data_IF_194910381985
#
_entry.id   IF_194910381985
#
_cell.length_a   1.000
_cell.length_b   1.000
_cell.length_c   1.000
_cell.angle_alpha   90.00
_cell.angle_beta   90.00
_cell.angle_gamma   90.00
#
_symmetry.space_group_name_H-M   'P 1'
#
loop_
_entity.id
_entity.type
_entity.pdbx_description
1 polymer ?
#
# COMPACT_ATOMS: atom_id res chain seq x y z
N UNK A 1 -47.78 42.12 22.42
CA UNK A 1 -46.87 42.07 21.70
C UNK A 1 -45.61 40.52 21.97
N UNK A 2 -46.12 40.22 21.22
CA UNK A 2 -45.07 38.08 21.26
C UNK A 2 -44.81 37.89 20.19
N UNK A 3 -44.06 36.80 20.77
CA UNK A 3 -42.99 36.83 19.50
C UNK A 3 -42.67 35.40 18.97
N UNK A 4 -42.38 35.30 17.98
CA UNK A 4 -42.53 34.44 16.73
C UNK A 4 -40.95 33.50 16.75
N UNK A 5 -41.11 32.56 17.53
CA UNK A 5 -40.43 31.04 18.33
C UNK A 5 -40.01 30.30 16.88
N UNK A 6 -38.97 30.48 16.19
CA UNK A 6 -38.14 29.89 15.00
C UNK A 6 -38.32 28.71 15.33
N UNK A 7 -39.12 27.45 14.59
CA UNK A 7 -38.51 26.31 14.96
C UNK A 7 -38.01 25.67 13.78
N UNK A 8 -36.88 25.42 13.37
CA UNK A 8 -36.01 24.55 12.27
C UNK A 8 -35.05 23.86 12.27
N UNK A 9 -34.28 23.85 13.62
CA UNK A 9 -33.19 23.08 13.68
C UNK A 9 -33.35 20.95 13.61
N UNK A 10 -34.12 20.45 14.07
CA UNK A 10 -34.70 19.39 13.95
C UNK A 10 -34.92 18.70 12.59
N UNK A 11 -35.32 19.55 11.50
CA UNK A 11 -34.66 18.37 10.26
C UNK A 11 -34.14 18.21 9.56
N UNK A 12 -33.24 19.70 9.64
CA UNK A 12 -31.53 19.82 9.17
C UNK A 12 -30.62 18.59 9.78
N UNK A 13 -30.67 18.84 11.51
CA UNK A 13 -29.90 17.41 11.69
C UNK A 13 -30.44 16.06 11.25
N UNK A 14 -31.33 15.68 11.14
CA UNK A 14 -31.96 14.43 10.99
C UNK A 14 -31.45 13.77 9.25
N UNK A 15 -31.34 14.70 8.23
CA UNK A 15 -30.95 14.93 6.93
C UNK A 15 -29.28 15.04 6.86
N UNK A 16 -28.47 15.56 8.01
CA UNK A 16 -27.19 15.64 8.12
C UNK A 16 -26.94 14.06 8.50
N UNK A 17 -27.52 13.64 9.57
CA UNK A 17 -26.96 11.77 10.22
C UNK A 17 -27.47 10.96 9.31
N UNK A 18 -28.23 11.29 8.68
CA UNK A 18 -29.23 10.17 7.64
C UNK A 18 -27.55 10.02 6.07
N UNK A 19 -27.47 11.34 6.42
CA UNK A 19 -25.93 10.90 5.08
C UNK A 19 -24.31 10.37 5.07
N UNK A 20 -24.51 10.66 6.48
CA UNK A 20 -23.02 10.31 7.12
C UNK A 20 -23.55 9.24 7.51
N UNK A 21 -24.48 8.45 7.67
CA UNK A 21 -24.56 7.11 7.69
C UNK A 21 -25.10 6.03 6.53
N UNK A 22 -25.44 6.69 5.54
CA UNK A 22 -24.92 5.93 4.00
C UNK A 22 -23.73 6.23 3.36
N UNK A 23 -23.03 7.21 3.82
CA UNK A 23 -21.35 7.30 3.39
C UNK A 23 -20.37 6.35 4.25
N UNK A 24 -20.69 5.83 5.41
CA UNK A 24 -20.21 4.94 6.18
C UNK A 24 -20.37 3.59 5.98
N UNK A 25 -22.13 3.50 5.51
CA UNK A 25 -22.70 1.61 4.73
C UNK A 25 -21.92 1.67 3.53
N UNK A 26 -21.74 2.70 2.90
CA UNK A 26 -21.33 2.34 2.00
C UNK A 26 -19.56 2.27 1.69
N UNK A 27 -18.72 3.10 2.73
CA UNK A 27 -17.06 2.76 2.65
C UNK A 27 -17.00 0.85 3.27
N UNK A 28 -18.42 0.63 4.24
CA UNK A 28 -17.93 -0.66 4.65
C UNK A 28 -18.35 -1.89 3.53
N UNK A 29 -19.72 -1.79 2.44
CA UNK A 29 -19.45 -2.85 1.47
C UNK A 29 -18.71 -2.49 0.34
N UNK A 30 -17.80 -1.25 0.18
CA UNK A 30 -16.46 -1.45 -0.58
C UNK A 30 -15.39 -2.55 0.05
N UNK A 31 -15.17 -2.22 1.57
CA UNK A 31 -13.92 -3.06 1.90
C UNK A 31 -14.63 -4.55 1.74
N UNK A 32 -15.96 -5.09 2.06
CA UNK A 32 -16.01 -6.56 2.51
C UNK A 32 -16.05 -7.08 0.77
N UNK A 33 -16.34 -6.18 -0.63
CA UNK A 33 -16.58 -6.90 -1.50
C UNK A 33 -14.57 -7.01 -1.66
N UNK A 34 -13.78 -6.26 -1.67
CA UNK A 34 -12.45 -6.64 -1.67
C UNK A 34 -11.67 -7.66 -1.26
N UNK A 35 -12.42 -8.69 -0.06
CA UNK A 35 -11.88 -9.50 0.21
C UNK A 35 -12.52 -10.70 0.09
N UNK A 36 -13.00 -10.75 -0.92
CA UNK A 36 -13.46 -12.32 -1.48
C UNK A 36 -12.60 -12.39 -2.43
N UNK A 37 -12.37 -11.45 -3.39
CA UNK A 37 -11.49 -12.29 -4.50
C UNK A 37 -10.07 -12.19 -4.62
N UNK A 38 -9.15 -12.77 -3.31
CA UNK A 38 -8.18 -12.64 -3.09
C UNK A 38 -7.39 -14.29 -3.19
N UNK A 39 -8.61 -15.00 -4.22
CA UNK A 39 -7.99 -16.25 -3.92
C UNK A 39 -7.76 -17.08 -5.51
N UNK A 40 -6.78 -16.58 -6.48
CA UNK A 40 -6.26 -17.09 -7.22
C UNK A 40 -4.99 -16.69 -7.57
N UNK A 41 -3.99 -18.07 -7.66
CA UNK A 41 -3.05 -18.44 -7.91
C UNK A 41 -1.69 -17.60 -7.10
N UNK A 42 -1.20 -18.25 -6.10
CA UNK A 42 0.15 -18.23 -5.85
C UNK A 42 1.34 -18.08 -6.46
N UNK A 43 1.93 -17.22 -7.23
CA UNK A 43 3.56 -17.28 -7.58
C UNK A 43 4.37 -18.12 -6.51
N UNK A 44 4.80 -18.81 -6.76
CA UNK A 44 5.84 -19.98 -5.97
C UNK A 44 6.32 -18.89 -4.84
N UNK A 45 6.40 -19.56 -3.81
CA UNK A 45 7.08 -18.40 -2.28
C UNK A 45 8.12 -18.15 -2.65
N UNK A 46 9.77 -18.82 -3.35
CA UNK A 46 10.85 -18.60 -3.47
C UNK A 46 11.33 -17.94 -4.83
N UNK A 47 10.69 -17.56 -5.73
CA UNK A 47 10.76 -17.42 -6.53
C UNK A 47 11.59 -15.70 -6.29
N UNK A 48 12.74 -15.53 -6.21
CA UNK A 48 13.65 -14.34 -5.97
C UNK A 48 13.79 -13.48 -7.43
N UNK A 49 13.06 -12.92 -8.00
CA UNK A 49 13.73 -11.95 -9.68
C UNK A 49 14.56 -10.84 -8.76
N UNK A 50 15.89 -10.36 -10.01
CA UNK A 50 16.44 -9.46 -9.91
C UNK A 50 16.04 -7.82 -10.33
N UNK A 51 15.45 -6.88 -9.94
CA UNK A 51 15.11 -5.80 -10.09
C UNK A 51 15.77 -4.74 -9.90
N UNK A 52 15.29 -3.70 -10.80
CA UNK A 52 16.15 -2.05 -10.42
C UNK A 52 15.40 -1.27 -9.58
N UNK A 53 16.27 -0.75 -8.20
CA UNK A 53 15.79 0.05 -7.56
C UNK A 53 15.61 1.53 -8.39
N UNK A 54 14.06 2.14 -8.16
CA UNK A 54 13.85 3.63 -8.91
C UNK A 54 13.95 4.50 -7.72
N UNK A 55 13.44 4.34 -7.11
CA UNK A 55 13.40 5.44 -5.85
C UNK A 55 13.57 4.62 -4.72
N UNK A 56 13.97 5.44 -3.51
CA UNK A 56 14.16 5.06 -1.91
C UNK A 56 14.45 5.69 -0.96
N UNK A 57 13.22 5.08 -0.54
CA UNK A 57 13.51 6.74 1.17
C UNK A 57 12.91 5.72 2.38
N UNK A 58 13.26 6.26 3.21
CA UNK A 58 12.74 5.96 4.72
C UNK A 58 11.57 4.89 5.20
N UNK A 59 11.01 4.60 4.02
CA UNK A 59 9.77 4.07 4.38
C UNK A 59 8.94 3.16 3.32
N UNK A 60 10.12 3.60 1.99
CA UNK A 60 9.45 2.84 0.88
C UNK A 60 10.15 2.58 0.12
N UNK A 61 10.18 1.90 -1.09
CA UNK A 61 11.01 2.10 -2.32
C UNK A 61 9.57 1.97 -3.60
N UNK A 62 10.34 2.32 -4.83
CA UNK A 62 9.74 2.48 -5.95
C UNK A 62 10.71 1.12 -7.28
N UNK A 63 10.56 0.26 -7.27
CA UNK A 63 11.04 -1.00 -8.01
C UNK A 63 10.20 -0.79 -9.62
N UNK A 64 11.53 -1.08 -10.54
CA UNK A 64 11.54 -1.53 -11.85
C UNK A 64 11.87 -2.78 -12.75
N UNK A 65 10.62 -3.54 -13.00
CA UNK A 65 11.07 -4.83 -13.48
C UNK A 65 11.59 -5.08 -14.53
N UNK A 66 11.47 -6.36 -15.45
CA UNK A 66 11.85 -6.13 -16.80
C UNK A 66 11.28 -6.32 -17.86
N UNK A 67 10.10 -6.92 -17.06
CA UNK A 67 8.44 -7.31 -17.55
C UNK A 67 7.57 -6.63 -17.22
N UNK A 68 6.74 -7.08 -17.82
CA UNK A 68 5.28 -6.49 -16.47
C UNK A 68 5.16 -7.29 -15.64
N UNK A 69 5.22 -6.77 -14.42
CA UNK A 69 4.87 -7.18 -13.05
C UNK A 69 3.33 -8.03 -12.14
N UNK A 70 3.80 -9.30 -11.91
CA UNK A 70 2.05 -10.07 -11.28
C UNK A 70 2.22 -9.63 -10.11
N UNK A 71 2.96 -8.63 -9.33
CA UNK A 71 2.15 -8.05 -8.38
C UNK A 71 1.22 -7.05 -7.96
N UNK A 72 0.10 -7.57 -6.49
CA UNK A 72 -0.59 -6.50 -7.07
C UNK A 72 -0.46 -5.89 -5.12
N UNK A 73 -1.45 -4.76 -5.49
CA UNK A 73 -1.67 -3.79 -4.39
C UNK A 73 -1.80 -5.47 -3.03
N UNK A 74 -1.36 -4.92 -1.78
CA UNK A 74 -1.69 -5.60 -0.64
C UNK A 74 -1.04 -7.09 -0.24
N UNK A 75 0.03 -7.32 -1.32
CA UNK A 75 0.91 -8.28 -1.36
C UNK A 75 2.00 -8.32 -0.27
N UNK A 76 2.55 -8.67 0.13
CA UNK A 76 3.61 -9.10 0.73
C UNK A 76 4.89 -9.26 0.29
N UNK A 77 5.87 -8.91 0.53
CA UNK A 77 7.19 -9.13 -0.06
C UNK A 77 8.34 -9.00 0.34
N UNK A 78 9.79 -9.54 0.00
CA UNK A 78 10.97 -9.41 0.75
C UNK A 78 11.84 -8.84 -0.44
N UNK A 79 12.70 -7.73 -0.20
CA UNK A 79 13.61 -7.65 -0.69
C UNK A 79 15.03 -7.44 0.00
N UNK A 80 15.20 -8.28 -0.80
CA UNK A 80 17.42 -8.78 -0.81
C UNK A 80 18.04 -7.35 -1.09
N UNK A 81 18.49 -6.67 -0.48
CA UNK A 81 19.98 -5.80 -1.28
C UNK A 81 21.30 -6.58 -1.13
N UNK A 82 22.41 -6.63 -1.92
CA UNK A 82 23.42 -7.32 -1.93
C UNK A 82 24.57 -6.62 -0.91
N UNK A 83 25.30 -7.37 -0.06
CA UNK A 83 25.84 -6.68 0.82
C UNK A 83 25.05 -6.73 2.69
N UNK A 84 23.35 -6.62 2.22
CA UNK A 84 22.44 -6.90 3.52
C UNK A 84 22.55 -7.99 3.95
N UNK A 85 22.84 -8.16 5.17
CA UNK A 85 22.34 -9.35 5.93
C UNK A 85 21.13 -9.47 6.13
N UNK A 86 20.12 -8.40 6.00
CA UNK A 86 18.84 -8.78 6.59
C UNK A 86 17.96 -8.46 5.20
N UNK A 87 17.06 -9.29 5.08
CA UNK A 87 15.62 -9.05 3.69
C UNK A 87 14.69 -8.23 4.96
N UNK A 88 14.66 -6.55 3.00
CA UNK A 88 13.06 -6.00 4.25
C UNK A 88 12.12 -6.71 3.75
N UNK A 89 10.93 -6.21 4.57
CA UNK A 89 9.75 -6.55 4.46
C UNK A 89 8.74 -5.59 4.20
N UNK A 90 8.05 -5.73 3.64
CA UNK A 90 7.53 -4.62 2.47
C UNK A 90 6.23 -4.62 2.05
N UNK A 91 5.34 -4.62 2.13
CA UNK A 91 3.50 -4.43 1.47
C UNK A 91 3.62 -3.40 -0.25
N UNK A 92 3.13 -4.25 -1.15
CA UNK A 92 2.83 -3.62 -2.73
C UNK A 92 1.46 -2.73 -2.23
N UNK A 93 1.73 -1.23 -2.32
CA UNK A 93 1.04 -0.36 -2.51
C UNK A 93 0.09 0.05 -3.34
N UNK A 94 0.78 0.16 -4.78
CA UNK A 94 0.38 0.17 -6.00
C UNK A 94 1.14 -0.67 -7.47
N UNK A 95 1.08 -0.97 -8.44
CA UNK A 95 1.23 -1.83 -9.72
C UNK A 95 1.05 -0.69 -10.60
N UNK A 96 2.09 -0.68 -11.44
CA UNK A 96 1.73 0.26 -12.64
C UNK A 96 2.60 -0.04 -13.91
N UNK A 97 2.43 -0.98 -14.87
CA UNK A 97 2.98 -2.02 -15.80
C UNK A 97 4.05 -2.93 -14.87
N UNK A 98 5.37 -2.20 -15.63
CA UNK A 98 6.66 -2.85 -14.69
C UNK A 98 7.36 -2.40 -13.27
N UNK A 99 6.41 -1.51 -12.82
CA UNK A 99 6.42 -0.77 -11.99
C UNK A 99 5.71 -1.20 -10.56
N UNK A 100 6.40 -0.96 -9.17
CA UNK A 100 5.48 -1.05 -8.07
C UNK A 100 6.04 -0.29 -7.07
N UNK A 101 5.22 0.04 -5.93
CA UNK A 101 5.83 1.02 -5.22
C UNK A 101 5.31 -0.10 -3.79
N UNK A 102 6.22 0.28 -2.90
CA UNK A 102 6.40 -0.62 -1.29
C UNK A 102 6.35 -0.14 -0.73
N UNK A 103 5.46 -0.26 0.77
CA UNK A 103 5.60 0.44 1.67
C UNK A 103 6.95 -0.73 2.83
N UNK A 104 7.68 -0.30 3.84
CA UNK A 104 8.45 -1.18 4.06
C UNK A 104 7.32 -1.44 5.56
N UNK A 105 7.12 -2.64 6.00
CA UNK A 105 6.80 -2.37 7.40
C UNK A 105 7.72 -2.43 8.66
N UNK A 106 8.80 -2.11 8.66
CA UNK A 106 9.66 -1.04 9.32
C UNK A 106 10.59 -0.46 8.72
N UNK A 107 10.36 1.03 8.85
CA UNK A 107 11.41 2.00 8.25
C UNK A 107 13.04 1.76 8.49
N UNK A 108 13.66 2.28 7.13
CA UNK A 108 14.87 1.72 7.30
C UNK A 108 15.62 2.64 8.24
N UNK A 109 16.88 2.65 9.01
CA UNK A 109 17.51 3.36 9.29
C UNK A 109 18.57 4.23 8.00
N UNK A 110 18.84 5.70 8.41
CA UNK A 110 19.54 6.36 7.77
C UNK A 110 20.96 6.05 7.23
N UNK A 111 21.78 5.34 8.29
CA UNK A 111 23.16 4.35 7.25
C UNK A 111 22.71 3.41 6.81
N UNK A 112 22.20 2.86 6.33
CA UNK A 112 21.38 1.63 5.33
C UNK A 112 20.93 2.18 4.73
N UNK A 113 19.96 3.05 4.15
CA UNK A 113 19.50 3.94 3.07
C UNK A 113 20.72 4.28 2.51
N UNK A 114 21.77 5.05 2.81
CA UNK A 114 22.95 5.23 2.18
C UNK A 114 23.76 3.94 1.97
N UNK A 115 24.13 2.94 2.20
CA UNK A 115 24.73 2.06 2.00
C UNK A 115 23.96 1.32 0.84
N UNK A 116 23.02 1.24 0.77
CA UNK A 116 21.86 1.00 -0.52
C UNK A 116 22.21 1.60 -1.62
N UNK A 117 22.38 2.81 -1.29
CA UNK A 117 22.19 3.68 -2.54
C UNK A 117 23.52 4.31 -2.82
N UNK A 118 24.53 4.36 -2.10
CA UNK A 118 26.04 4.07 -2.62
C UNK A 118 26.80 2.85 -3.95
N UNK A 119 25.93 1.81 -3.46
CA UNK A 119 26.26 0.97 -4.69
C UNK A 119 25.20 1.03 -5.77
N UNK A 120 25.43 0.63 -6.65
CA UNK A 120 24.19 0.56 -8.01
C UNK A 120 23.63 -1.12 -7.87
N UNK A 121 23.04 -1.43 -7.04
CA UNK A 121 22.60 -2.65 -6.43
C UNK A 121 20.97 -2.90 -6.96
N UNK A 122 21.01 -4.00 -7.81
CA UNK A 122 19.91 -4.67 -8.41
C UNK A 122 19.07 -5.69 -7.33
N UNK A 123 18.13 -5.01 -6.29
CA UNK A 123 17.49 -5.60 -5.23
C UNK A 123 16.59 -7.02 -5.67
N UNK A 124 16.71 -7.91 -4.79
CA UNK A 124 16.17 -9.22 -4.91
C UNK A 124 14.66 -9.35 -4.40
N UNK A 125 13.94 -9.36 -5.56
CA UNK A 125 12.41 -9.19 -4.50
C UNK A 125 11.14 -10.86 -4.79
N UNK A 126 10.67 -11.06 -3.64
CA UNK A 126 10.10 -12.29 -4.27
C UNK A 126 8.88 -12.24 -2.74
N UNK A 127 8.09 -13.13 -3.26
CA UNK A 127 7.02 -13.09 -2.20
C UNK A 127 7.24 -13.11 -0.63
N UNK A 128 6.78 -13.05 0.57
CA UNK A 128 6.08 -13.43 1.42
C UNK A 128 5.61 -14.59 2.43
#
# INVERSE_FOLDING_TARGET
MDRKRNIQPARQQREAAARTAREAAAAESVDSERRTRARRAMTPANSTEAVRLVDLSTHGCCLRFAATTEYRPGQFIRLGFSGEREAVRAIVRWTEDMRIGAEFTCGLPADRIDAILSESRSPLVGLL
#
